data_IF_748031027248
#
_entry.id   IF_748031027248
#
_cell.length_a   1.000
_cell.length_b   1.000
_cell.length_c   1.000
_cell.angle_alpha   90.00
_cell.angle_beta   90.00
_cell.angle_gamma   90.00
#
_symmetry.space_group_name_H-M   'P 1'
#
loop_
_entity.id
_entity.type
_entity.pdbx_description
1 polymer ?
#
# COMPACT_ATOMS: atom_id res chain seq x y z
N UNK A 1 -14.28 10.33 7.04
CA UNK A 1 -13.94 9.16 6.97
C UNK A 1 -12.57 8.16 7.54
N UNK A 2 -13.04 7.40 8.04
CA UNK A 2 -11.59 6.60 8.54
C UNK A 2 -10.81 5.06 7.11
N UNK A 3 -9.76 5.76 6.74
CA UNK A 3 -9.39 4.62 6.07
C UNK A 3 -7.92 3.79 6.72
N UNK A 4 -8.15 2.30 6.92
CA UNK A 4 -7.11 1.85 7.19
C UNK A 4 -6.59 1.22 6.30
N UNK A 5 -4.96 1.48 6.32
CA UNK A 5 -3.46 1.24 5.21
C UNK A 5 -3.15 -0.29 6.06
N UNK A 6 -3.15 -1.17 5.24
CA UNK A 6 -2.18 -2.01 5.56
C UNK A 6 -1.16 -2.61 4.39
N UNK A 7 -0.21 -3.32 4.48
CA UNK A 7 1.16 -3.54 3.30
C UNK A 7 1.78 -4.76 3.82
N UNK A 8 2.44 -5.06 2.61
CA UNK A 8 3.35 -5.99 2.66
C UNK A 8 3.46 -7.12 3.91
N UNK A 9 2.35 -8.08 2.84
CA UNK A 9 1.87 -9.18 4.20
C UNK A 9 2.22 -10.02 3.61
N UNK A 10 2.80 -10.41 2.84
CA UNK A 10 4.52 -11.61 2.48
C UNK A 10 3.52 -13.03 2.82
N UNK A 11 2.31 -13.36 2.65
CA UNK A 11 1.75 -14.41 3.07
C UNK A 11 2.43 -15.46 2.37
N UNK A 12 2.38 -16.66 2.89
CA UNK A 12 3.30 -18.26 1.99
C UNK A 12 2.37 -19.16 1.87
N UNK A 13 2.29 -20.09 1.35
CA UNK A 13 1.57 -21.36 1.39
C UNK A 13 1.32 -21.88 2.33
N UNK A 14 1.80 -22.38 3.14
CA UNK A 14 1.90 -22.51 5.00
C UNK A 14 1.84 -21.56 6.02
N UNK A 15 0.53 -21.46 6.18
CA UNK A 15 -0.06 -20.26 7.22
C UNK A 15 1.37 -20.28 8.39
N UNK A 16 1.82 -21.29 8.99
CA UNK A 16 3.05 -21.14 9.99
C UNK A 16 4.17 -21.32 9.74
N UNK A 17 4.83 -21.01 8.08
CA UNK A 17 5.71 -20.86 7.54
C UNK A 17 5.95 -19.23 8.12
N UNK A 18 7.68 -19.14 8.51
CA UNK A 18 8.34 -18.31 9.13
C UNK A 18 8.64 -17.15 7.83
N UNK A 19 9.33 -15.70 7.91
CA UNK A 19 10.23 -15.22 7.49
C UNK A 19 11.20 -14.79 7.97
N UNK A 20 11.53 -13.70 7.60
CA UNK A 20 12.64 -13.30 8.46
C UNK A 20 12.38 -13.04 9.89
N UNK A 21 13.39 -13.36 10.75
CA UNK A 21 13.43 -12.95 12.48
C UNK A 21 12.44 -13.89 12.58
N UNK A 22 12.20 -15.16 11.76
CA UNK A 22 11.26 -16.54 12.49
C UNK A 22 9.79 -15.72 12.63
N UNK A 23 9.12 -14.49 11.74
CA UNK A 23 8.18 -13.91 12.24
C UNK A 23 7.35 -14.85 11.10
N UNK A 24 5.92 -15.32 11.91
CA UNK A 24 4.65 -15.86 10.82
C UNK A 24 3.95 -14.82 10.22
N UNK A 25 4.02 -14.92 9.03
CA UNK A 25 3.05 -13.25 7.96
C UNK A 25 2.04 -13.74 8.23
N UNK A 26 0.96 -14.88 8.44
CA UNK A 26 -0.10 -14.33 8.45
C UNK A 26 -0.59 -14.40 9.72
N UNK A 27 0.23 -15.24 10.75
CA UNK A 27 -0.46 -14.59 12.20
C UNK A 27 -0.18 -13.22 12.21
N UNK A 28 0.72 -12.58 11.98
CA UNK A 28 0.93 -11.27 11.37
C UNK A 28 -0.02 -10.08 11.05
N UNK A 29 -0.26 -10.59 9.48
CA UNK A 29 -1.51 -10.23 9.43
C UNK A 29 -2.82 -10.26 9.90
N UNK A 30 -3.28 -11.28 10.30
CA UNK A 30 -4.34 -11.78 11.17
C UNK A 30 -4.25 -10.37 12.13
N UNK A 31 -3.26 -10.48 12.82
CA UNK A 31 -3.56 -9.47 14.32
C UNK A 31 -3.53 -8.37 13.64
N UNK A 32 -2.63 -7.59 12.27
CA UNK A 32 -3.24 -6.43 11.69
C UNK A 32 -4.23 -6.17 11.76
N UNK A 33 -5.04 -7.42 10.50
CA UNK A 33 -6.12 -6.86 10.74
C UNK A 33 -7.43 -6.76 11.13
N UNK A 34 -7.31 -7.83 12.65
CA UNK A 34 -8.22 -7.15 13.54
C UNK A 34 -7.59 -6.16 14.28
N UNK A 35 -6.76 -5.84 14.59
CA UNK A 35 -6.75 -4.50 14.88
C UNK A 35 -6.95 -3.30 13.87
N UNK A 36 -6.89 -3.62 12.33
CA UNK A 36 -7.71 -2.73 11.59
C UNK A 36 -9.19 -2.26 11.78
N UNK A 37 -9.68 -3.61 12.20
CA UNK A 37 -11.38 -3.81 12.45
C UNK A 37 -11.71 -3.09 13.96
N UNK A 38 -11.18 -2.86 15.07
CA UNK A 38 -11.04 -2.71 15.89
C UNK A 38 -11.06 -1.46 15.76
N UNK A 39 -10.13 -0.64 15.05
CA UNK A 39 -10.01 0.90 14.86
C UNK A 39 -11.80 1.60 14.20
N UNK A 40 -12.88 0.26 13.77
CA UNK A 40 -13.56 0.90 12.79
C UNK A 40 -13.66 1.80 11.92
N UNK A 41 -12.78 1.00 10.97
CA UNK A 41 -12.63 1.83 9.73
C UNK A 41 -13.56 1.94 8.72
N UNK A 42 -13.94 3.01 8.05
CA UNK A 42 -14.84 2.87 6.87
C UNK A 42 -14.46 2.18 5.53
N UNK A 43 -12.99 1.97 5.30
CA UNK A 43 -12.36 0.91 4.56
C UNK A 43 -11.20 0.43 4.65
N UNK A 44 -10.90 -0.51 4.05
CA UNK A 44 -9.39 -1.19 3.93
C UNK A 44 -8.70 -0.51 2.59
N UNK A 45 -7.49 -0.21 2.56
CA UNK A 45 -6.72 -0.08 1.46
C UNK A 45 -5.13 -1.30 1.74
N UNK A 46 -4.91 -1.95 0.99
CA UNK A 46 -3.85 -3.00 1.24
C UNK A 46 -2.92 -2.48 -0.25
N UNK A 47 -1.78 -2.16 -0.16
CA UNK A 47 -0.88 -1.62 -1.05
C UNK A 47 0.38 -2.34 -1.05
N UNK A 48 -0.09 -3.45 -1.48
CA UNK A 48 0.65 -4.48 -2.06
C UNK A 48 1.37 -5.46 -1.61
N UNK A 49 2.34 -6.65 -2.31
CA UNK A 49 3.00 -7.51 -1.73
C UNK A 49 2.35 -8.28 -0.61
N UNK A 50 1.36 -8.75 -1.20
CA UNK A 50 0.25 -9.90 -0.59
C UNK A 50 1.15 -11.22 -0.17
N UNK A 51 1.39 -11.90 -1.39
CA UNK A 51 2.11 -13.07 -1.36
C UNK A 51 3.70 -12.84 -1.30
N UNK A 52 4.28 -14.33 -0.51
CA UNK A 52 5.80 -13.98 -0.49
C UNK A 52 5.96 -15.03 -0.82
N UNK A 53 5.97 -15.82 -1.49
CA UNK A 53 5.97 -17.42 -1.91
C UNK A 53 5.34 -17.17 -3.35
N UNK A 54 5.17 -16.18 -4.40
CA UNK A 54 4.26 -16.51 -5.64
C UNK A 54 2.88 -17.79 -5.51
N UNK A 55 2.68 -17.92 -4.34
CA UNK A 55 1.79 -19.10 -4.38
C UNK A 55 0.05 -18.28 -4.57
N UNK A 56 -0.84 -19.19 -5.23
CA UNK A 56 -2.14 -19.29 -4.91
C UNK A 56 -2.45 -19.35 -3.29
N UNK A 57 -2.06 -20.22 -2.98
CA UNK A 57 -2.49 -20.25 -1.36
C UNK A 57 -2.47 -19.24 -0.78
N UNK A 58 -1.27 -18.16 -0.63
CA UNK A 58 -1.23 -17.39 -0.08
C UNK A 58 -2.31 -16.00 -0.37
N UNK A 59 -2.35 -16.04 -1.56
CA UNK A 59 -3.58 -15.35 -1.40
C UNK A 59 -4.70 -15.69 -1.20
N UNK A 60 -5.50 -17.38 -1.30
CA UNK A 60 -6.48 -17.60 -0.94
C UNK A 60 -6.36 -17.21 0.56
N UNK A 61 -5.10 -17.22 1.17
CA UNK A 61 -4.99 -17.27 2.97
C UNK A 61 -5.51 -15.65 3.60
N UNK A 62 -5.04 -15.02 2.58
CA UNK A 62 -5.32 -13.61 2.35
C UNK A 62 -7.03 -13.22 1.87
N UNK A 63 -7.77 -13.39 1.48
CA UNK A 63 -9.12 -13.49 1.08
C UNK A 63 -10.07 -14.21 2.34
N UNK A 64 -9.36 -15.64 2.21
CA UNK A 64 -10.13 -15.88 3.43
C UNK A 64 -9.96 -15.21 5.18
N UNK A 65 -8.69 -14.21 5.15
CA UNK A 65 -8.95 -13.63 6.36
C UNK A 65 -9.51 -12.34 6.39
N UNK A 66 -9.56 -11.96 5.22
CA UNK A 66 -10.93 -10.62 4.84
C UNK A 66 -11.91 -11.21 5.10
N UNK A 67 -12.54 -12.48 4.67
CA UNK A 67 -13.87 -12.58 4.86
C UNK A 67 -14.25 -13.14 6.35
N UNK A 68 -13.34 -13.81 7.26
CA UNK A 68 -13.34 -13.69 8.51
C UNK A 68 -13.87 -12.89 9.21
N UNK A 69 -12.78 -11.58 8.91
CA UNK A 69 -12.96 -10.61 10.44
C UNK A 69 -13.27 -9.44 9.66
N UNK A 70 -13.45 -9.29 8.44
CA UNK A 70 -13.63 -8.02 8.04
C UNK A 70 -14.75 -8.14 6.55
N UNK A 71 -15.32 -8.67 6.48
CA UNK A 71 -16.23 -8.71 5.52
C UNK A 71 -17.20 -7.82 5.12
N UNK A 72 -17.46 -7.07 6.66
CA UNK A 72 -18.53 -6.06 6.25
C UNK A 72 -17.75 -4.85 5.80
N UNK A 73 -16.20 -4.82 5.47
CA UNK A 73 -16.11 -3.47 4.79
C UNK A 73 -15.64 -3.57 3.71
N UNK A 74 -15.68 -2.85 2.99
CA UNK A 74 -15.20 -2.46 1.65
C UNK A 74 -13.72 -2.44 1.77
N UNK A 75 -12.87 -3.06 0.44
CA UNK A 75 -11.07 -2.98 0.67
C UNK A 75 -10.79 -2.76 -0.81
N UNK A 76 -9.94 -2.07 -1.33
CA UNK A 76 -9.58 -2.02 -2.35
C UNK A 76 -7.56 -2.88 -2.44
N UNK A 77 -7.30 -3.03 -3.32
CA UNK A 77 -5.54 -3.90 -3.14
C UNK A 77 -4.86 -2.72 -4.62
N UNK A 78 -3.19 -2.86 -4.17
CA UNK A 78 -2.79 -2.83 -5.48
C UNK A 78 -1.29 -3.62 -5.16
N UNK A 79 -1.18 -3.63 -6.14
CA UNK A 79 -0.06 -4.79 -6.31
C UNK A 79 1.12 -4.14 -6.02
N UNK A 80 2.29 -5.31 -4.89
CA UNK A 80 3.70 -5.19 -5.09
C UNK A 80 4.92 -5.41 -6.43
N UNK A 81 5.53 -5.32 -5.86
CA UNK A 81 6.79 -6.66 -6.39
C UNK A 81 6.66 -8.11 -6.38
N UNK A 82 6.34 -8.02 -4.86
CA UNK A 82 5.89 -10.00 -4.98
C UNK A 82 4.50 -10.11 -5.80
N UNK A 83 3.93 -9.28 -5.78
CA UNK A 83 2.28 -9.90 -6.47
C UNK A 83 2.42 -10.08 -8.08
N UNK A 84 4.10 -10.02 -9.04
CA UNK A 84 4.17 -10.12 -10.09
C UNK A 84 3.75 -11.29 -10.78
N UNK A 85 2.71 -12.17 -10.32
CA UNK A 85 2.22 -13.54 -10.56
C UNK A 85 0.75 -13.60 -11.13
N UNK A 86 0.47 -14.59 -11.79
CA UNK A 86 -0.73 -14.63 -12.66
C UNK A 86 -2.14 -14.61 -11.62
N UNK A 87 -1.66 -14.82 -10.14
CA UNK A 87 -2.81 -15.23 -9.00
C UNK A 87 -3.34 -13.98 -8.82
N UNK A 88 -2.48 -12.83 -8.50
CA UNK A 88 -2.92 -11.71 -8.03
C UNK A 88 -4.10 -11.03 -9.19
N UNK A 89 -3.95 -10.90 -10.32
CA UNK A 89 -4.85 -10.66 -11.24
C UNK A 89 -6.23 -11.20 -11.47
N UNK A 90 -5.70 -12.81 -11.21
CA UNK A 90 -7.32 -13.74 -11.24
C UNK A 90 -7.78 -13.85 -10.05
N UNK A 91 -7.11 -13.41 -8.84
CA UNK A 91 -8.16 -13.68 -7.50
C UNK A 91 -8.66 -12.32 -6.95
N UNK A 92 -7.82 -11.41 -7.58
CA UNK A 92 -8.37 -9.49 -6.75
C UNK A 92 -8.59 -8.92 -7.98
N UNK A 93 -8.60 -9.17 -9.29
CA UNK A 93 -9.32 -8.31 -10.04
C UNK A 93 -10.18 -7.52 -9.62
N UNK A 94 -11.07 -7.72 -9.25
CA UNK A 94 -12.55 -6.95 -8.90
C UNK A 94 -12.50 -6.34 -7.44
N UNK A 95 -11.60 -6.69 -6.57
CA UNK A 95 -11.10 -5.42 -5.97
C UNK A 95 -9.54 -4.54 -6.31
N UNK A 96 -8.80 -4.76 -7.36
CA UNK A 96 -7.31 -3.80 -7.76
C UNK A 96 -8.46 -2.61 -7.80
N UNK A 97 -7.42 -1.43 -7.57
CA UNK A 97 -7.50 0.05 -7.35
C UNK A 97 -6.53 0.14 -8.62
N UNK A 98 -7.33 0.55 -9.85
CA UNK A 98 -6.41 1.68 -10.83
C UNK A 98 -6.18 2.81 -10.71
N UNK A 99 -5.26 3.66 -11.76
CA UNK A 99 -5.48 4.80 -12.54
C UNK A 99 -6.76 5.64 -12.44
N UNK A 100 -7.35 5.17 -13.43
CA UNK A 100 -8.42 5.25 -14.68
C UNK A 100 -9.86 5.05 -14.33
N UNK A 101 -9.79 4.43 -13.09
CA UNK A 101 -10.82 3.78 -12.09
C UNK A 101 -11.07 4.22 -10.41
N UNK A 102 -11.16 5.03 -10.10
CA UNK A 102 -11.01 5.90 -8.53
C UNK A 102 -11.77 4.98 -8.31
N UNK A 103 -11.47 4.83 -6.98
CA UNK A 103 -12.44 4.25 -5.78
C UNK A 103 -13.15 5.74 -4.94
N UNK A 104 -14.37 6.21 -5.23
CA UNK A 104 -15.06 6.96 -4.71
C UNK A 104 -16.02 7.00 -3.35
N UNK A 105 -15.07 7.16 -2.20
CA UNK A 105 -15.54 7.28 -0.80
C UNK A 105 -15.80 8.69 -0.25
N UNK A 106 -16.91 8.88 0.19
CA UNK A 106 -17.18 10.38 0.78
C UNK A 106 -16.74 11.49 -0.46
N UNK A 107 -16.15 12.43 0.12
CA UNK A 107 -15.80 13.50 -0.74
C UNK A 107 -13.97 13.13 -1.33
N UNK A 108 -13.77 11.94 -0.82
CA UNK A 108 -12.42 11.36 -1.86
C UNK A 108 -12.24 10.75 -2.92
N UNK A 109 -11.55 10.76 -4.12
CA UNK A 109 -11.19 9.49 -5.25
C UNK A 109 -9.68 9.08 -5.07
N UNK A 110 -9.79 7.69 -5.12
CA UNK A 110 -8.35 6.87 -4.41
C UNK A 110 -8.17 6.38 -5.43
N UNK A 111 -7.19 6.51 -5.76
CA UNK A 111 -6.29 5.97 -6.79
C UNK A 111 -5.30 5.45 -6.67
N UNK A 112 -4.92 4.19 -7.87
CA UNK A 112 -3.57 2.78 -7.67
C UNK A 112 -3.00 3.15 -8.60
N UNK A 113 -1.54 3.35 -8.86
CA UNK A 113 -0.88 2.67 -9.94
C UNK A 113 -0.06 1.14 -9.32
N UNK A 114 -0.52 0.77 -10.55
CA UNK A 114 0.71 -0.40 -10.69
C UNK A 114 2.31 -0.19 -10.95
N UNK A 115 2.80 -0.40 -10.30
CA UNK A 115 4.50 0.26 -10.16
C UNK A 115 5.52 -0.89 -10.50
N UNK A 116 4.67 -2.70 -10.75
CA UNK A 116 5.44 -3.62 -10.69
C UNK A 116 6.79 -3.46 -12.17
N UNK A 117 7.52 -4.31 -12.31
CA UNK A 117 8.70 -3.38 -12.72
C UNK A 117 9.77 -4.99 -13.03
N UNK A 118 10.75 -4.92 -12.52
CA UNK A 118 11.78 -5.61 -12.66
C UNK A 118 12.39 -6.19 -10.95
N UNK A 119 12.18 -7.70 -11.12
CA UNK A 119 12.68 -7.54 -9.42
C UNK A 119 12.15 -7.13 -8.72
N UNK A 120 12.58 -6.63 -7.84
CA UNK A 120 12.46 -5.61 -6.45
C UNK A 120 11.82 -4.30 -7.14
N UNK A 121 12.21 -3.71 -8.27
CA UNK A 121 12.59 -1.97 -8.52
C UNK A 121 11.00 -1.96 -8.70
N UNK A 122 10.46 -0.85 -8.98
CA UNK A 122 9.12 0.30 -9.06
C UNK A 122 9.27 0.68 -10.40
N UNK A 123 8.36 0.86 -11.08
CA UNK A 123 8.41 1.83 -12.18
C UNK A 123 7.16 1.93 -12.81
N UNK A 124 6.27 3.55 -12.89
CA UNK A 124 5.17 3.93 -13.02
C UNK A 124 5.22 4.29 -14.71
N UNK A 125 4.05 3.78 -15.23
CA UNK A 125 3.67 3.52 -16.53
C UNK A 125 3.04 4.20 -17.46
N UNK A 126 3.33 5.69 -18.23
CA UNK A 126 3.07 6.64 -19.12
C UNK A 126 1.16 6.51 -19.45
N UNK A 127 0.75 5.54 -19.45
CA UNK A 127 -0.45 4.93 -20.07
C UNK A 127 -1.79 5.43 -18.58
N UNK A 128 -0.91 4.55 -17.48
CA UNK A 128 -1.76 4.73 -16.15
C UNK A 128 -1.77 6.33 -15.98
N UNK A 129 -0.45 7.00 -15.95
CA UNK A 129 -0.28 8.72 -15.32
C UNK A 129 -1.73 9.25 -16.45
N UNK A 130 -1.85 8.91 -17.48
CA UNK A 130 -2.43 9.96 -18.72
C UNK A 130 -4.13 9.32 -18.09
N UNK A 131 -4.17 8.66 -17.78
CA UNK A 131 -5.49 7.72 -16.92
C UNK A 131 -5.65 7.94 -15.54
N UNK A 132 -5.43 7.96 -15.36
CA UNK A 132 -4.89 8.92 -13.81
C UNK A 132 -5.54 10.45 -13.89
N UNK A 133 -4.76 11.28 -14.76
CA UNK A 133 -5.17 12.91 -15.36
C UNK A 133 -6.37 12.83 -15.47
N UNK A 134 -6.36 12.04 -16.23
CA UNK A 134 -8.47 12.04 -17.04
C UNK A 134 -9.11 11.86 -15.86
N UNK A 135 -9.13 10.91 -15.14
CA UNK A 135 -9.65 10.56 -13.61
C UNK A 135 -9.79 11.68 -12.81
N UNK A 136 -8.97 12.32 -12.62
CA UNK A 136 -8.65 13.37 -11.85
C UNK A 136 -9.23 14.64 -12.32
N UNK A 137 -9.45 14.93 -13.71
CA UNK A 137 -10.21 16.08 -14.32
C UNK A 137 -11.85 15.16 -14.43
N UNK A 138 -12.13 14.42 -14.52
CA UNK A 138 -13.72 13.94 -14.11
C UNK A 138 -13.84 13.55 -12.60
N UNK A 139 -13.07 14.24 -11.77
CA UNK A 139 -13.85 14.35 -10.63
C UNK A 139 -12.84 14.96 -10.42
N UNK A 140 -12.71 16.29 -10.81
CA UNK A 140 -12.40 17.49 -9.97
C UNK A 140 -13.09 18.47 -8.52
N UNK A 141 -13.93 18.41 -8.86
CA UNK A 141 -15.00 18.50 -7.15
C UNK A 141 -14.28 17.47 -5.86
N UNK A 142 -13.95 16.68 -6.38
CA UNK A 142 -12.91 15.81 -5.31
C UNK A 142 -11.49 16.08 -4.62
N UNK A 143 -11.26 15.61 -3.40
CA UNK A 143 -9.61 15.59 -3.07
C UNK A 143 -9.08 13.73 -3.04
N UNK A 144 -8.14 14.27 -3.95
CA UNK A 144 -7.52 12.95 -4.43
C UNK A 144 -5.89 12.27 -3.63
N UNK A 145 -6.04 11.32 -3.52
CA UNK A 145 -5.08 10.18 -3.01
C UNK A 145 -4.66 9.24 -3.60
N UNK A 146 -3.62 9.67 -3.97
CA UNK A 146 -3.11 7.98 -4.83
C UNK A 146 -2.08 6.93 -3.78
N UNK A 147 -2.15 6.16 -4.29
CA UNK A 147 -1.69 4.91 -3.97
C UNK A 147 -1.00 4.42 -4.85
N UNK A 148 0.64 3.70 -4.28
CA UNK A 148 1.71 2.90 -4.88
C UNK A 148 2.07 2.09 -4.10
N UNK A 149 2.65 1.11 -4.69
CA UNK A 149 3.38 0.16 -3.75
C UNK A 149 4.89 1.07 -3.67
N UNK A 150 5.64 0.79 -4.54
CA UNK A 150 7.20 1.06 -4.37
C UNK A 150 7.20 2.97 -3.86
N UNK A 151 8.45 3.21 -3.35
CA UNK A 151 8.76 4.42 -2.29
C UNK A 151 9.16 5.49 -3.71
N UNK A 152 8.30 6.84 -3.45
CA UNK A 152 8.47 7.94 -4.55
C UNK A 152 9.84 8.61 -3.78
N UNK A 153 10.16 8.97 -2.59
CA UNK A 153 11.19 9.89 -2.04
C UNK A 153 12.46 8.36 -1.63
N UNK A 154 13.56 8.72 -1.93
CA UNK A 154 14.51 8.00 -1.30
C UNK A 154 14.80 7.66 0.22
N UNK A 155 14.86 6.63 1.03
CA UNK A 155 15.19 6.55 1.89
C UNK A 155 16.18 6.97 2.74
N UNK A 156 16.96 6.82 1.78
CA UNK A 156 19.04 7.15 2.33
C UNK A 156 19.32 5.63 2.86
N UNK A 157 18.74 4.63 2.54
CA UNK A 157 18.99 2.95 2.88
C UNK A 157 19.36 2.08 1.96
N UNK A 158 19.39 0.59 1.73
CA UNK A 158 19.85 -0.45 0.85
C UNK A 158 18.41 -0.31 0.46
N UNK A 159 17.18 0.40 0.74
CA UNK A 159 15.94 -0.11 -0.16
C UNK A 159 15.85 0.56 -1.50
N UNK A 160 16.55 2.04 -1.52
CA UNK A 160 16.59 2.65 -2.29
C UNK A 160 17.45 2.00 -3.86
N UNK A 161 17.73 0.57 -3.69
CA UNK A 161 18.25 0.04 -4.72
C UNK A 161 16.84 -0.50 -5.72
N UNK A 162 15.85 -0.75 -4.49
CA UNK A 162 14.41 -1.25 -5.04
C UNK A 162 13.41 -0.06 -4.94
N UNK A 163 13.78 1.02 -5.60
CA UNK A 163 12.59 2.46 -5.09
C UNK A 163 12.39 2.24 -6.60
N UNK A 164 11.64 3.32 -6.78
CA UNK A 164 10.41 3.67 -8.19
C UNK A 164 11.79 4.54 -9.13
N UNK A 165 11.81 3.30 -10.21
CA UNK A 165 13.42 3.76 -11.12
C UNK A 165 12.79 5.22 -12.08
N UNK A 166 11.59 5.78 -12.02
CA UNK A 166 11.07 6.72 -13.14
C UNK A 166 10.52 7.64 -12.04
N UNK A 167 10.99 8.18 -10.92
CA UNK A 167 10.08 8.97 -9.71
C UNK A 167 10.41 10.77 -10.73
N UNK A 168 11.69 10.49 -11.23
CA UNK A 168 11.58 12.65 -11.44
C UNK A 168 10.14 12.37 -12.50
N UNK A 169 10.24 11.28 -13.73
CA UNK A 169 8.55 11.66 -14.57
C UNK A 169 7.37 11.79 -13.75
N UNK A 170 7.05 10.70 -12.59
CA UNK A 170 5.81 10.89 -11.70
C UNK A 170 5.80 12.02 -10.83
N UNK A 171 6.86 12.77 -10.43
CA UNK A 171 6.73 14.51 -10.31
C UNK A 171 6.27 14.95 -11.07
N UNK A 172 7.20 14.92 -12.25
CA UNK A 172 6.75 16.39 -12.99
C UNK A 172 5.21 15.93 -13.85
N UNK A 173 4.76 14.56 -13.74
CA UNK A 173 3.44 14.15 -14.28
C UNK A 173 2.60 15.08 -12.79
N UNK A 174 2.87 14.47 -11.60
CA UNK A 174 1.95 14.93 -10.67
C UNK A 174 1.60 16.74 -10.30
N UNK A 175 3.11 17.05 -10.85
CA UNK A 175 3.10 18.69 -11.03
C UNK A 175 1.62 19.48 -11.22
N UNK A 176 1.19 20.11 -10.37
CA UNK A 176 0.02 21.18 -10.38
C UNK A 176 -0.84 20.55 -10.69
N UNK A 177 -0.80 18.79 -10.47
CA UNK A 177 -2.25 17.88 -10.12
C UNK A 177 -3.00 18.44 -9.05
N UNK A 178 -4.24 18.12 -8.33
CA UNK A 178 -5.03 18.12 -7.06
C UNK A 178 -4.88 16.93 -6.24
N UNK A 179 -3.83 16.06 -6.19
CA UNK A 179 -3.23 14.88 -5.28
C UNK A 179 -2.77 16.08 -3.85
N UNK A 180 -3.48 15.29 -2.79
CA UNK A 180 -3.40 15.81 -1.26
C UNK A 180 -2.64 14.97 -0.74
N UNK A 181 -2.32 14.07 -1.21
CA UNK A 181 -1.88 12.46 -0.05
C UNK A 181 -1.70 11.72 -1.35
N UNK A 182 -0.51 10.94 -1.14
CA UNK A 182 0.14 9.88 -1.52
C UNK A 182 0.89 8.84 -0.42
N UNK A 183 0.38 7.78 -0.99
CA UNK A 183 0.15 6.15 -0.02
C UNK A 183 1.61 5.58 -0.13
N UNK A 184 1.89 4.80 0.55
CA UNK A 184 2.90 3.66 0.02
C UNK A 184 3.16 2.26 0.55
N UNK A 185 3.80 1.35 0.59
CA UNK A 185 4.03 0.14 1.37
C UNK A 185 5.87 -0.03 0.83
N UNK A 186 6.54 -1.30 0.88
CA UNK A 186 7.96 -2.04 0.26
C UNK A 186 9.01 -1.05 1.31
N UNK A 187 8.72 -0.13 1.90
CA UNK A 187 10.18 -0.01 2.95
C UNK A 187 9.55 -1.00 4.10
N UNK A 188 9.05 -1.23 4.66
CA UNK A 188 8.02 -2.15 5.75
C UNK A 188 8.68 -1.17 6.77
N UNK A 189 8.16 0.25 6.50
CA UNK A 189 8.88 0.95 7.66
C UNK A 189 7.72 2.33 7.67
N UNK A 190 7.84 2.97 9.06
CA UNK A 190 7.02 4.01 8.75
C UNK A 190 7.80 5.50 8.89
N UNK A 191 7.14 5.94 7.09
CA UNK A 191 7.69 7.09 7.39
C UNK A 191 6.55 8.55 6.54
N UNK A 192 7.21 9.79 6.87
CA UNK A 192 6.40 10.65 6.21
C UNK A 192 7.45 11.71 5.95
N UNK A 193 7.65 11.48 4.45
CA UNK A 193 8.40 12.94 3.38
C UNK A 193 7.09 13.71 2.63
N UNK A 194 7.83 14.68 2.29
CA UNK A 194 7.43 15.82 1.42
C UNK A 194 7.99 15.82 0.10
N UNK A 195 7.03 16.14 -1.01
CA UNK A 195 7.85 16.54 -2.16
C UNK A 195 7.26 17.70 -2.42
N UNK A 196 8.02 18.65 -2.77
CA UNK A 196 6.83 20.04 -2.59
C UNK A 196 6.54 20.74 -1.84
N UNK A 197 5.13 20.81 -2.17
CA UNK A 197 3.57 20.32 -1.40
C UNK A 197 2.74 18.74 -1.64
N UNK A 198 3.47 17.69 -2.00
CA UNK A 198 2.44 16.52 -1.81
C UNK A 198 3.70 15.91 -0.43
N UNK A 199 2.70 15.42 0.55
CA UNK A 199 2.93 14.31 1.56
C UNK A 199 3.33 12.78 0.90
N UNK A 200 4.07 12.32 1.04
CA UNK A 200 3.79 10.81 1.20
C UNK A 200 4.08 10.23 2.13
N UNK A 201 3.67 8.75 2.67
CA UNK A 201 3.43 8.43 3.49
C UNK A 201 3.55 7.01 3.73
N UNK A 202 4.96 6.18 3.87
CA UNK A 202 4.88 5.01 3.94
C UNK A 202 4.08 4.01 5.57
N UNK A 203 3.84 2.93 5.28
CA UNK A 203 3.43 2.11 6.01
C UNK A 203 3.86 0.92 6.92
N UNK A 204 3.79 0.83 8.21
CA UNK A 204 5.11 -0.46 8.43
C UNK A 204 4.50 -1.36 8.17
N UNK A 205 5.05 -2.52 7.47
CA UNK A 205 4.54 -3.71 6.69
C UNK A 205 3.82 -4.56 8.58
N UNK A 206 2.64 -5.43 7.55
CA UNK A 206 1.79 -5.96 8.73
C UNK A 206 2.44 -7.67 9.33
N UNK A 207 4.00 -8.06 8.78
CA UNK A 207 5.26 -9.04 9.28
C UNK A 207 6.54 -8.19 9.55
N UNK A 208 7.68 -8.39 9.27
CA UNK A 208 8.90 -8.00 9.60
C UNK A 208 8.94 -6.50 9.23
N UNK A 209 10.29 -6.03 9.67
CA UNK A 209 10.19 -4.77 9.24
C UNK A 209 11.52 -4.22 8.86
N UNK A 210 12.26 -3.28 8.13
CA UNK A 210 13.61 -3.27 7.92
C UNK A 210 13.98 -1.98 8.75
N UNK A 211 15.44 -1.65 8.98
CA UNK A 211 15.98 -0.89 9.47
C UNK A 211 16.38 0.08 8.06
N UNK A 212 16.26 1.32 7.83
CA UNK A 212 16.27 1.89 7.03
C UNK A 212 17.83 3.00 7.19
N UNK A 213 18.88 1.96 7.01
CA UNK A 213 20.14 2.27 7.15
C UNK A 213 21.09 2.11 5.86
N UNK A 214 22.10 1.82 5.67
CA UNK A 214 23.11 1.75 3.91
C UNK A 214 23.30 0.67 3.88
N UNK A 215 23.18 -0.46 4.74
CA UNK A 215 23.39 -1.89 4.70
C UNK A 215 21.68 -2.23 5.27
N UNK A 216 21.68 -3.94 4.63
CA UNK A 216 20.21 -4.63 5.16
C UNK A 216 20.21 -4.73 6.70
N UNK A 217 19.35 -4.34 6.94
CA UNK A 217 18.93 -4.70 8.35
C UNK A 217 17.58 -4.84 8.59
N UNK A 218 17.34 -5.62 9.98
CA UNK A 218 15.70 -5.92 10.14
C UNK A 218 15.99 -4.74 11.53
N UNK A 219 14.27 -4.13 11.42
CA UNK A 219 14.14 -3.63 13.05
C UNK A 219 13.38 -4.48 13.86
N UNK A 220 13.86 -3.95 14.68
CA UNK A 220 12.86 -4.89 16.04
C UNK A 220 11.82 -4.40 16.23
N UNK A 221 10.88 -3.57 15.46
CA UNK A 221 9.22 -2.89 15.45
C UNK A 221 8.58 -3.52 15.45
N UNK A 222 7.50 -3.94 16.18
CA UNK A 222 6.28 -4.95 15.52
C UNK A 222 5.56 -4.62 14.23
N UNK A 223 4.79 -5.15 13.96
CA UNK A 223 4.13 -5.54 12.87
C UNK A 223 2.75 -4.56 13.00
N UNK A 224 2.72 -3.16 11.64
CA UNK A 224 1.56 -2.74 12.15
C UNK A 224 0.39 -1.81 11.42
N UNK A 225 -0.02 -1.20 11.29
CA UNK A 225 -0.92 -0.43 10.43
C UNK A 225 -0.77 0.75 10.37
N UNK A 226 -1.39 1.72 9.02
CA UNK A 226 -1.52 3.48 9.45
C UNK A 226 -2.85 3.09 9.27
N UNK A 227 -2.98 4.79 9.82
CA UNK A 227 -4.58 4.87 10.30
C UNK A 227 -4.45 6.05 8.91
N UNK A 228 -5.75 6.49 8.25
CA UNK A 228 -5.89 7.79 7.67
C UNK A 228 -7.62 8.38 7.80
N UNK A 229 -7.11 9.15 8.42
CA UNK A 229 -8.64 10.66 8.95
C UNK A 229 -8.81 11.49 7.74
N UNK A 230 -9.59 10.99 6.57
CA UNK A 230 -9.74 12.22 5.77
C UNK A 230 -10.97 12.88 5.91
N UNK A 231 -11.11 13.97 6.12
CA UNK A 231 -12.42 15.23 6.01
C UNK A 231 -12.51 15.54 4.64
N UNK A 232 -13.89 15.57 5.06
CA UNK A 232 -14.41 16.20 3.39
C UNK A 232 -14.21 17.41 2.75
N UNK A 233 -13.63 18.35 3.73
CA UNK A 233 -12.58 19.38 3.35
C UNK A 233 -11.55 18.66 2.87
N UNK A 234 -11.30 17.63 2.50
CA UNK A 234 -10.02 17.85 1.76
C UNK A 234 -8.71 17.54 3.33
N UNK A 235 -8.33 18.20 4.52
CA UNK A 235 -7.98 17.63 5.48
C UNK A 235 -7.55 16.64 5.61
N UNK A 236 -6.28 15.76 6.25
CA UNK A 236 -6.53 14.32 7.14
C UNK A 236 -5.75 15.01 7.75
N UNK A 237 -5.67 13.48 8.80
CA UNK A 237 -4.72 13.18 9.76
C UNK A 237 -4.06 11.87 9.47
N UNK A 238 -3.51 11.22 10.81
CA UNK A 238 -2.64 10.06 10.09
C UNK A 238 -1.72 9.24 11.63
N UNK A 239 -2.42 8.46 11.93
CA UNK A 239 -1.29 7.58 13.34
C UNK A 239 -0.83 5.86 13.06
N UNK A 240 -0.02 5.75 13.27
CA UNK A 240 0.36 4.47 13.20
C UNK A 240 0.13 3.67 14.87
N UNK A 241 -0.42 2.16 14.19
CA UNK A 241 -1.13 1.42 15.28
C UNK A 241 0.25 0.19 15.31
N UNK A 242 0.69 -0.43 16.40
CA UNK A 242 1.67 -1.56 16.40
C UNK A 242 0.93 -2.74 17.04
N UNK A 243 0.90 -4.12 16.62
CA UNK A 243 0.61 -4.85 17.38
C UNK A 243 1.58 -5.01 18.61
N UNK A 244 0.56 -5.57 19.66
CA UNK A 244 1.59 -5.88 20.59
C UNK A 244 1.86 -7.55 20.88
#
# INVERSE_FOLDING_TARGET
>A
MRLVQLTDCHLFSEPDQTGYAGIAPYAGFKRCLQMAVGSKPDALLITGDISGDDSQASYRHFIALLARYAAHLPFKVIAGNHDNNPYFNSLLAAHTLGAGQPWLIGNWALHGLDTRFMAGQGRVKPHELNALRHAMQQHHHRHHLLALHHHPVPSHSWMDRHCLTNTDYLWRQLAGQPVRLMVHGHLHHTVANRHQQLTTLGAPSTCWQWALQPTFAQAHQAAGIRILDLAADGSWQTHIRRVK
#
